data_IF_032720662826
#
_entry.id   IF_032720662826
#
_cell.length_a   1.000
_cell.length_b   1.000
_cell.length_c   1.000
_cell.angle_alpha   90.00
_cell.angle_beta   90.00
_cell.angle_gamma   90.00
#
_symmetry.space_group_name_H-M   'P 1'
#
loop_
_entity.id
_entity.type
_entity.pdbx_description
1 polymer ?
#
# COMPACT_ATOMS: atom_id res chain seq x y z
N UNK A 1 -1.65 -10.37 -2.53
CA UNK A 1 -1.26 -10.50 -1.05
C UNK A 1 -0.08 -9.64 -1.48
N UNK A 2 0.21 -8.46 -0.69
CA UNK A 2 2.22 -8.27 -0.13
C UNK A 2 2.27 -9.28 0.62
N UNK A 3 3.72 -9.89 -0.14
CA UNK A 3 3.87 -10.68 0.71
C UNK A 3 5.07 -9.99 2.34
N UNK A 4 4.60 -10.82 3.39
CA UNK A 4 5.13 -9.73 5.25
C UNK A 4 6.73 -9.51 4.93
N UNK A 5 7.20 -8.96 4.75
CA UNK A 5 8.38 -8.38 4.88
C UNK A 5 8.93 -8.48 3.48
N UNK A 6 8.26 -7.70 2.53
CA UNK A 6 8.67 -7.38 1.26
C UNK A 6 8.64 -6.08 0.60
N UNK A 7 9.71 -5.34 0.37
CA UNK A 7 10.21 -4.24 -0.12
C UNK A 7 9.72 -4.56 -1.05
N UNK A 8 8.54 -3.67 -1.85
CA UNK A 8 8.36 -3.57 -3.33
C UNK A 8 8.96 -1.87 -3.77
N UNK A 9 9.64 -1.92 -4.71
CA UNK A 9 9.98 -0.24 -5.95
C UNK A 9 8.68 -0.55 -6.99
N UNK A 10 8.58 0.24 -7.17
CA UNK A 10 8.05 0.52 -8.69
C UNK A 10 8.70 2.15 -9.08
N UNK A 11 9.99 2.15 -10.29
CA UNK A 11 10.99 2.43 -10.82
C UNK A 11 10.52 3.15 -12.15
N UNK A 12 11.22 4.05 -12.49
CA UNK A 12 10.74 4.61 -14.02
C UNK A 12 12.36 3.94 -14.80
N UNK A 13 12.02 3.47 -15.88
CA UNK A 13 13.22 3.10 -16.65
C UNK A 13 15.04 3.59 -16.24
N UNK A 14 14.94 4.87 -16.09
CA UNK A 14 16.33 5.41 -15.96
C UNK A 14 16.52 5.05 -14.85
N UNK A 15 15.68 5.56 -13.28
CA UNK A 15 15.59 4.95 -12.09
C UNK A 15 16.06 3.57 -11.96
N UNK A 16 15.17 2.75 -12.45
CA UNK A 16 15.62 1.44 -12.38
C UNK A 16 17.19 0.93 -13.16
N UNK A 17 17.40 1.32 -14.45
CA UNK A 17 18.98 1.28 -14.61
C UNK A 17 20.17 1.59 -14.17
N UNK A 18 19.81 3.23 -13.06
CA UNK A 18 20.58 3.27 -12.35
C UNK A 18 20.84 2.89 -11.08
N UNK A 19 19.84 2.24 -10.44
CA UNK A 19 19.56 1.51 -9.38
C UNK A 19 20.73 0.07 -9.51
N UNK A 20 20.49 -0.31 -10.64
CA UNK A 20 20.96 -1.65 -10.84
C UNK A 20 20.91 -3.37 -9.82
N UNK A 21 19.53 -2.99 -9.44
CA UNK A 21 18.50 -4.24 -9.00
C UNK A 21 18.37 -4.59 -9.84
N UNK A 22 18.24 -6.27 -9.41
CA UNK A 22 17.14 -7.17 -10.35
C UNK A 22 15.75 -6.77 -10.46
N UNK A 23 14.95 -6.46 -11.03
CA UNK A 23 13.43 -6.34 -11.13
C UNK A 23 12.93 -6.69 -12.70
N UNK A 24 11.80 -6.16 -12.47
CA UNK A 24 10.62 -7.22 -13.23
C UNK A 24 10.04 -6.29 -14.45
N UNK A 25 9.90 -6.05 -16.11
CA UNK A 25 8.93 -4.86 -16.52
C UNK A 25 7.69 -5.18 -15.56
N UNK A 26 7.16 -3.98 -15.21
CA UNK A 26 5.74 -3.89 -14.75
C UNK A 26 4.82 -4.40 -16.09
N UNK A 27 3.77 -5.19 -15.26
CA UNK A 27 3.02 -5.93 -15.95
C UNK A 27 1.88 -5.49 -16.86
N UNK A 28 1.76 -3.85 -16.43
CA UNK A 28 0.69 -2.49 -17.19
C UNK A 28 1.04 -1.46 -17.14
N UNK A 29 0.85 -0.86 -18.20
CA UNK A 29 1.59 0.17 -18.74
C UNK A 29 2.31 0.32 -20.20
N UNK A 30 3.23 1.53 -20.47
CA UNK A 30 3.71 1.23 -21.91
C UNK A 30 4.65 0.62 -21.68
N UNK A 31 5.27 -0.56 -22.90
CA UNK A 31 6.35 -1.52 -22.55
C UNK A 31 7.89 -1.00 -22.07
N UNK A 32 8.31 -1.47 -21.40
CA UNK A 32 9.39 -1.01 -20.45
C UNK A 32 9.58 0.52 -20.35
N UNK A 33 8.57 1.17 -19.58
CA UNK A 33 8.75 2.23 -18.84
C UNK A 33 8.82 2.22 -17.46
N UNK A 34 8.05 0.83 -17.23
CA UNK A 34 8.11 0.74 -15.59
C UNK A 34 8.98 -1.01 -15.20
N UNK A 35 9.64 -0.62 -13.48
CA UNK A 35 10.25 -2.01 -13.56
C UNK A 35 9.38 -1.88 -12.13
N UNK A 36 9.47 -3.15 -11.62
CA UNK A 36 9.07 -3.77 -10.16
C UNK A 36 10.29 -4.17 -9.81
N UNK A 37 11.46 -3.80 -8.65
CA UNK A 37 11.87 -4.54 -7.93
C UNK A 37 11.21 -5.06 -6.43
N UNK A 38 11.92 -6.50 -6.25
CA UNK A 38 11.26 -6.87 -5.31
C UNK A 38 12.44 -7.26 -4.04
N UNK A 39 12.19 -6.87 -3.04
CA UNK A 39 13.57 -7.18 -1.55
C UNK A 39 12.82 -7.62 -0.59
N UNK A 40 13.20 -9.11 -0.73
CA UNK A 40 12.71 -9.75 0.47
C UNK A 40 13.59 -9.50 2.01
N UNK A 41 13.10 -8.76 2.54
CA UNK A 41 13.93 -7.92 4.31
C UNK A 41 14.35 -8.82 4.83
N UNK A 42 13.21 -9.95 4.83
CA UNK A 42 13.56 -11.61 5.84
C UNK A 42 14.53 -12.36 5.67
N UNK A 43 15.46 -12.21 4.50
CA UNK A 43 16.57 -12.65 3.92
C UNK A 43 17.76 -12.99 5.22
N UNK A 44 18.62 -14.07 5.11
CA UNK A 44 19.53 -14.11 6.09
C UNK A 44 20.92 -12.86 5.21
N UNK A 45 20.37 -12.82 3.89
CA UNK A 45 21.19 -11.79 3.08
C UNK A 45 21.13 -10.30 3.75
N UNK A 46 19.98 -9.92 4.45
CA UNK A 46 19.56 -8.72 4.77
C UNK A 46 20.03 -8.70 5.95
N UNK A 47 20.63 -9.07 6.83
CA UNK A 47 21.30 -8.83 8.08
C UNK A 47 22.61 -7.61 7.77
N UNK A 48 22.40 -6.69 8.68
CA UNK A 48 23.51 -5.23 8.59
C UNK A 48 25.06 -5.73 8.52
N UNK A 49 26.02 -5.71 7.67
CA UNK A 49 27.16 -6.35 7.42
C UNK A 49 27.12 -7.33 6.48
N UNK A 50 26.01 -7.87 5.66
CA UNK A 50 26.48 -8.85 5.27
C UNK A 50 26.11 -8.54 3.59
N UNK A 51 26.80 -9.13 2.33
CA UNK A 51 26.50 -8.31 1.15
C UNK A 51 25.73 -8.51 0.55
N UNK A 52 24.82 -8.89 1.06
CA UNK A 52 22.78 -8.70 0.32
C UNK A 52 22.47 -7.26 0.47
N UNK A 53 22.52 -7.05 1.95
CA UNK A 53 22.49 -6.24 2.89
C UNK A 53 23.41 -4.66 1.97
N UNK A 54 24.32 -4.90 2.20
CA UNK A 54 25.34 -3.58 1.59
C UNK A 54 25.42 -3.75 0.80
N UNK A 55 24.88 -4.68 -0.31
CA UNK A 55 24.88 -4.21 -1.62
C UNK A 55 23.59 -2.67 -2.08
N UNK A 56 22.62 -3.68 -1.17
CA UNK A 56 21.15 -2.79 -1.57
C UNK A 56 21.40 -1.51 -0.73
N UNK A 57 22.17 -1.24 0.38
CA UNK A 57 22.21 -0.07 1.12
C UNK A 57 23.36 0.91 0.10
N UNK A 58 24.47 0.43 -0.57
CA UNK A 58 25.11 1.23 -1.52
C UNK A 58 24.48 2.06 -2.95
N UNK A 59 22.96 0.79 -3.25
CA UNK A 59 22.14 1.15 -4.89
C UNK A 59 21.51 2.38 -3.99
N UNK A 60 21.08 2.46 -2.62
CA UNK A 60 19.85 3.30 -2.27
C UNK A 60 20.47 4.43 -2.23
N UNK A 61 21.80 4.36 -1.45
CA UNK A 61 22.54 5.96 -1.12
C UNK A 61 23.36 6.58 -2.54
N UNK A 62 23.42 5.59 -3.56
CA UNK A 62 23.46 6.33 -4.66
C UNK A 62 22.58 6.42 -5.24
N UNK A 63 21.68 5.94 -5.71
CA UNK A 63 20.38 6.21 -6.68
C UNK A 63 19.45 7.03 -5.98
N UNK A 64 19.16 6.66 -4.83
CA UNK A 64 18.23 7.35 -4.39
C UNK A 64 17.99 8.05 -3.41
N UNK A 65 19.05 9.25 -3.62
CA UNK A 65 19.80 10.07 -2.69
C UNK A 65 18.76 10.97 -1.87
N UNK A 66 17.70 11.60 -2.90
CA UNK A 66 16.58 12.55 -2.41
C UNK A 66 15.81 11.80 -1.42
N UNK A 67 15.04 13.08 -0.87
CA UNK A 67 14.01 12.01 0.28
C UNK A 67 12.55 12.23 -0.45
N UNK A 68 12.01 11.40 -0.18
CA UNK A 68 10.54 10.84 -0.45
C UNK A 68 10.03 10.90 0.49
N UNK A 69 8.91 11.50 0.57
CA UNK A 69 7.66 11.28 1.53
C UNK A 69 7.19 10.00 1.80
N UNK A 70 6.91 9.28 3.11
CA UNK A 70 6.06 8.18 3.07
C UNK A 70 4.57 8.34 3.91
N UNK A 71 3.82 7.70 3.79
CA UNK A 71 2.82 7.16 4.47
C UNK A 71 3.74 6.21 5.07
N UNK A 72 3.49 6.02 7.21
CA UNK A 72 3.83 5.10 7.79
C UNK A 72 2.67 4.23 8.66
N UNK A 73 2.64 3.51 8.60
CA UNK A 73 1.35 2.86 9.77
C UNK A 73 1.38 1.59 10.12
N UNK A 74 1.66 1.67 11.10
CA UNK A 74 1.87 0.25 12.41
C UNK A 74 0.49 -0.75 13.32
N UNK A 75 0.87 -1.93 13.32
CA UNK A 75 -0.15 -2.61 14.22
C UNK A 75 0.26 -3.14 15.56
N UNK A 76 0.36 -2.66 16.29
CA UNK A 76 1.41 -3.56 17.44
C UNK A 76 0.45 -5.05 17.67
N UNK A 77 0.42 -6.10 17.61
CA UNK A 77 -0.04 -7.33 17.37
C UNK A 77 -0.43 -8.00 18.75
N UNK A 78 0.36 -6.95 20.00
CA UNK A 78 -0.31 -7.00 21.53
C UNK A 78 0.06 -8.47 22.04
N UNK A 79 1.50 -9.00 21.66
CA UNK A 79 1.84 -10.48 21.95
C UNK A 79 2.90 -10.51 22.68
N UNK A 80 3.30 -8.49 23.54
CA UNK A 80 4.08 -8.41 24.36
C UNK A 80 3.03 -6.81 24.97
N UNK A 81 2.61 -7.41 26.29
CA UNK A 81 1.97 -6.38 27.16
C UNK A 81 2.83 -5.75 27.71
N UNK A 82 3.98 -6.64 28.15
CA UNK A 82 4.83 -5.75 28.85
C UNK A 82 6.10 -4.86 28.49
N UNK A 83 6.38 -4.36 27.06
CA UNK A 83 6.79 -3.61 26.24
C UNK A 83 6.55 -2.47 25.69
N UNK A 84 5.37 -1.78 26.92
CA UNK A 84 4.35 -1.23 25.77
C UNK A 84 5.59 0.36 25.51
N UNK A 85 6.37 0.28 25.42
CA UNK A 85 7.61 1.20 25.56
C UNK A 85 8.30 1.28 24.35
N UNK A 86 8.37 0.14 23.77
CA UNK A 86 8.84 -0.08 21.92
C UNK A 86 7.89 0.06 21.43
N UNK A 87 7.71 2.18 21.40
CA UNK A 87 7.29 3.03 20.11
C UNK A 87 8.42 3.21 19.44
N UNK A 88 7.31 2.66 18.27
CA UNK A 88 8.48 2.77 17.22
C UNK A 88 9.37 4.30 16.96
N UNK A 89 10.03 4.70 17.55
CA UNK A 89 10.54 5.98 17.23
C UNK A 89 11.24 5.92 15.62
N UNK A 90 10.76 7.15 15.35
CA UNK A 90 11.58 7.24 14.25
C UNK A 90 13.18 7.87 14.66
N UNK A 91 14.21 8.00 13.56
CA UNK A 91 15.49 8.26 13.64
C UNK A 91 15.44 9.87 13.61
N UNK A 92 15.92 10.16 14.14
CA UNK A 92 16.27 11.89 14.46
C UNK A 92 16.08 12.51 13.04
N UNK A 93 16.65 12.07 11.75
CA UNK A 93 17.21 12.52 10.53
C UNK A 93 15.40 12.62 9.82
N UNK A 94 14.46 12.09 10.01
CA UNK A 94 12.91 11.75 9.82
C UNK A 94 12.31 12.58 10.41
N UNK A 95 11.77 13.71 9.76
CA UNK A 95 10.93 14.42 9.91
C UNK A 95 9.24 13.32 9.84
N UNK A 96 8.97 12.91 11.05
CA UNK A 96 7.93 12.23 11.04
C UNK A 96 7.06 13.04 11.55
N UNK A 97 5.54 13.37 10.71
CA UNK A 97 4.41 14.26 11.46
C UNK A 97 3.17 13.13 11.81
N UNK A 98 2.27 13.03 12.72
CA UNK A 98 1.19 12.23 13.19
C UNK A 98 0.30 12.72 11.86
N UNK A 99 -0.19 11.89 10.88
CA UNK A 99 -1.77 11.96 10.54
C UNK A 99 -2.64 11.67 11.37
N UNK A 100 -3.31 12.46 12.07
CA UNK A 100 -4.59 11.87 12.44
C UNK A 100 -5.75 11.64 11.02
N UNK A 101 -6.44 10.61 10.92
CA UNK A 101 -7.83 10.71 10.20
C UNK A 101 -9.30 11.43 10.60
N UNK A 102 -9.25 12.10 10.33
CA UNK A 102 -10.80 12.64 10.46
C UNK A 102 -12.03 11.79 10.08
N UNK A 103 -12.93 11.67 11.17
CA UNK A 103 -14.05 10.92 10.66
C UNK A 103 -15.11 11.80 10.66
N UNK A 104 -15.66 11.69 9.48
CA UNK A 104 -16.75 12.60 9.07
C UNK A 104 -18.28 11.92 9.27
N UNK A 105 -18.74 12.00 9.64
CA UNK A 105 -20.28 11.42 9.93
C UNK A 105 -21.09 12.21 9.21
N UNK A 106 -21.91 11.35 8.38
CA UNK A 106 -22.71 12.35 7.85
C UNK A 106 -24.23 11.20 7.80
N UNK A 107 -25.10 11.90 8.08
CA UNK A 107 -26.50 11.52 8.02
C UNK A 107 -27.34 11.95 6.45
N UNK A 108 -27.44 10.34 5.99
CA UNK A 108 -27.92 10.75 4.48
C UNK A 108 -29.47 10.74 4.94
N UNK A 109 -30.55 11.65 4.60
CA UNK A 109 -31.86 11.39 4.65
C UNK A 109 -32.53 10.85 3.39
N UNK A 110 -33.80 10.57 3.17
CA UNK A 110 -34.15 10.27 2.47
C UNK A 110 -33.93 9.44 0.87
N UNK A 111 -32.80 8.88 1.23
CA UNK A 111 -31.97 7.74 0.34
C UNK A 111 -33.10 6.52 -0.23
N UNK A 112 -33.14 6.36 -1.39
CA UNK A 112 -34.16 5.18 -1.86
C UNK A 112 -32.99 3.88 -1.96
N UNK A 113 -32.98 2.94 -0.81
CA UNK A 113 -32.44 1.72 -1.10
C UNK A 113 -32.95 0.57 -1.86
N UNK A 114 -32.21 0.07 -3.09
CA UNK A 114 -32.62 -0.67 -3.83
C UNK A 114 -32.80 -1.76 -3.24
N UNK A 115 -33.94 -2.11 -2.59
CA UNK A 115 -34.33 -3.43 -1.83
C UNK A 115 -34.32 -4.46 -2.89
N UNK A 116 -33.21 -5.28 -3.20
CA UNK A 116 -33.18 -6.79 -3.61
C UNK A 116 -32.34 -7.61 -2.62
N UNK A 117 -33.67 -9.19 -2.59
CA UNK A 117 -32.86 -10.13 -1.90
C UNK A 117 -31.95 -10.78 -2.77
N UNK A 118 -30.80 -10.61 -2.48
CA UNK A 118 -29.78 -11.37 -3.35
C UNK A 118 -29.53 -12.29 -2.75
N UNK A 119 -30.21 -13.34 -3.80
CA UNK A 119 -29.91 -15.56 -3.40
C UNK A 119 -28.79 -15.80 -3.99
N UNK A 120 -27.81 -16.82 -3.59
CA UNK A 120 -27.21 -17.43 -4.02
C UNK A 120 -27.72 -18.35 -5.11
N UNK A 121 -29.25 -18.38 -5.27
CA UNK A 121 -29.40 -19.66 -5.99
C UNK A 121 -29.89 -18.96 -7.70
N UNK A 122 -30.34 -17.92 -7.86
CA UNK A 122 -31.00 -16.61 -8.74
C UNK A 122 -29.46 -16.97 -9.73
N UNK A 123 -29.28 -16.80 -11.22
CA UNK A 123 -28.37 -16.31 -11.97
C UNK A 123 -28.23 -14.43 -12.03
N UNK A 124 -29.67 -14.11 -11.29
CA UNK A 124 -29.34 -12.89 -11.82
C UNK A 124 -28.75 -11.73 -10.72
N UNK A 125 -27.78 -12.69 -9.22
CA UNK A 125 -27.19 -11.92 -8.39
C UNK A 125 -26.29 -11.21 -8.62
N UNK A 126 -25.70 -11.43 -10.09
CA UNK A 126 -24.78 -10.45 -10.66
C UNK A 126 -24.94 -9.35 -11.39
N UNK A 127 -26.17 -9.44 -11.76
CA UNK A 127 -27.11 -7.90 -11.95
C UNK A 127 -27.28 -7.28 -10.83
N UNK A 128 -28.41 -8.04 -10.19
CA UNK A 128 -27.76 -7.20 -8.70
C UNK A 128 -27.00 -6.20 -7.77
N UNK A 129 -26.24 -7.08 -7.75
CA UNK A 129 -24.46 -6.86 -7.07
C UNK A 129 -23.89 -5.11 -7.70
N UNK A 130 -24.27 -5.33 -9.07
CA UNK A 130 -23.76 -4.24 -9.84
C UNK A 130 -24.52 -3.09 -9.73
N UNK A 131 -26.07 -3.10 -9.46
CA UNK A 131 -26.65 -2.27 -9.34
C UNK A 131 -26.70 -1.55 -8.34
N UNK A 132 -26.31 -2.37 -6.57
CA UNK A 132 -26.14 -1.88 -5.67
C UNK A 132 -24.83 -1.19 -5.08
N UNK A 133 -23.58 -1.61 -6.21
CA UNK A 133 -22.36 -1.08 -6.53
C UNK A 133 -22.48 0.17 -6.82
N UNK A 134 -23.05 0.47 -7.70
CA UNK A 134 -23.42 1.49 -8.63
C UNK A 134 -24.18 2.57 -7.72
N UNK A 135 -25.04 2.31 -6.96
CA UNK A 135 -25.70 2.87 -5.84
C UNK A 135 -24.75 3.53 -4.48
N UNK A 136 -24.29 2.64 -3.90
CA UNK A 136 -22.97 2.90 -3.70
C UNK A 136 -22.06 4.11 -3.69
N UNK A 137 -22.10 4.18 -5.09
CA UNK A 137 -20.78 4.94 -5.33
C UNK A 137 -21.63 6.66 -5.75
N UNK A 138 -23.50 6.33 -6.34
CA UNK A 138 -24.00 7.25 -6.60
C UNK A 138 -24.08 8.02 -4.65
N UNK A 139 -24.35 7.23 -3.97
CA UNK A 139 -24.77 7.77 -2.41
C UNK A 139 -23.66 8.00 -2.14
N UNK A 140 -22.38 7.70 -3.02
CA UNK A 140 -20.96 8.29 -1.91
C UNK A 140 -20.50 9.98 -2.51
N UNK A 141 -21.19 9.79 -4.03
CA UNK A 141 -21.01 11.09 -4.68
C UNK A 141 -21.95 12.26 -4.40
N UNK A 142 -23.40 11.97 -3.31
CA UNK A 142 -24.19 12.54 -3.21
C UNK A 142 -25.46 13.27 -4.57
N UNK A 143 -25.34 12.30 -5.35
CA UNK A 143 -25.80 12.59 -7.11
C UNK A 143 -27.64 12.04 -7.00
N UNK A 144 -27.80 11.12 -6.06
CA UNK A 144 -29.39 11.14 -5.53
C UNK A 144 -29.69 12.37 -5.27
N UNK A 145 -30.73 12.90 -6.18
CA UNK A 145 -32.11 13.96 -5.76
C UNK A 145 -33.20 13.09 -5.74
#
# INVERSE_FOLDING_TARGET
MISLGTLILNLTKDTYEQLGLPGNPAKFGPYRQRFVVQINLLEKSMIPGKKGFERIKWCFDNTLSDPFPFLISYVDSGINFNNINARNTFPPTFNARKFTIEMNFEKLNDIIFPVKEVTSQDDHWRSDIVEIYDWFGMASLRTQM
#
